data_IF_148276736920
#
_entry.id   IF_148276736920
#
_cell.length_a   1.000
_cell.length_b   1.000
_cell.length_c   1.000
_cell.angle_alpha   90.00
_cell.angle_beta   90.00
_cell.angle_gamma   90.00
#
_symmetry.space_group_name_H-M   'P 1'
#
loop_
_entity.id
_entity.type
_entity.pdbx_description
1 polymer ?
#
# COMPACT_ATOMS: atom_id res chain seq x y z
N UNK A 1 45.49 50.82 -26.85
CA UNK A 1 44.39 51.40 -25.89
C UNK A 1 43.25 51.79 -26.46
N UNK A 2 42.19 50.83 -24.86
CA UNK A 2 40.88 51.52 -25.30
C UNK A 2 40.58 51.35 -23.66
N UNK A 3 40.60 52.55 -23.19
CA UNK A 3 40.31 52.72 -21.50
C UNK A 3 38.75 52.65 -21.24
N UNK A 4 38.88 52.30 -20.85
CA UNK A 4 36.97 51.73 -19.84
C UNK A 4 36.76 53.12 -19.42
N UNK A 5 36.32 54.11 -19.93
CA UNK A 5 35.93 56.28 -19.60
C UNK A 5 34.93 56.08 -18.62
N UNK A 6 34.61 54.94 -17.85
CA UNK A 6 33.75 54.84 -16.49
C UNK A 6 34.23 54.81 -15.70
N UNK A 7 35.13 55.12 -14.80
CA UNK A 7 35.54 54.65 -14.60
C UNK A 7 35.97 56.21 -13.25
N UNK A 8 35.59 57.19 -13.92
CA UNK A 8 35.40 58.40 -12.71
C UNK A 8 34.91 58.73 -11.69
N UNK A 9 36.29 58.71 -10.74
CA UNK A 9 35.87 58.51 -9.04
C UNK A 9 35.51 59.97 -8.39
N UNK A 10 33.98 60.10 -8.72
CA UNK A 10 32.66 60.83 -7.94
C UNK A 10 32.90 60.24 -6.82
N UNK A 11 33.35 60.69 -5.40
CA UNK A 11 32.30 60.30 -4.10
C UNK A 11 30.43 60.05 -4.39
N UNK A 12 30.59 58.35 -4.12
CA UNK A 12 28.84 58.54 -4.34
C UNK A 12 28.60 57.35 -5.65
N UNK A 13 28.55 56.04 -4.89
CA UNK A 13 27.57 55.10 -5.31
C UNK A 13 27.77 54.74 -6.94
N UNK A 14 28.62 54.37 -7.33
CA UNK A 14 28.60 53.98 -8.85
C UNK A 14 28.38 52.16 -8.83
N UNK A 15 27.86 51.66 -9.59
CA UNK A 15 27.42 50.35 -9.56
C UNK A 15 28.52 49.46 -10.12
N UNK A 16 29.76 49.23 -9.02
CA UNK A 16 30.48 48.22 -9.12
C UNK A 16 30.01 46.47 -9.38
N UNK A 17 31.09 45.65 -10.32
CA UNK A 17 30.44 44.32 -10.42
C UNK A 17 29.80 43.75 -9.61
N UNK A 18 28.27 43.47 -9.29
CA UNK A 18 27.81 42.76 -8.24
C UNK A 18 28.42 41.43 -7.67
N UNK A 19 29.59 41.13 -7.63
CA UNK A 19 30.47 39.93 -7.36
C UNK A 19 30.55 40.36 -5.82
N UNK A 20 30.23 40.10 -5.08
CA UNK A 20 30.40 40.37 -3.42
C UNK A 20 32.21 39.57 -3.05
N UNK A 21 32.94 39.33 -4.37
CA UNK A 21 34.08 39.33 -4.19
C UNK A 21 35.44 40.35 -3.75
N UNK A 22 36.00 40.42 -3.17
CA UNK A 22 36.96 41.48 -2.66
C UNK A 22 37.59 41.83 -3.93
N UNK A 23 37.42 42.72 -4.67
CA UNK A 23 37.92 43.64 -5.32
C UNK A 23 39.51 44.31 -5.17
N UNK A 24 40.01 43.80 -4.37
CA UNK A 24 41.19 44.73 -3.74
C UNK A 24 42.74 44.06 -4.06
N UNK A 25 43.04 43.09 -4.68
CA UNK A 25 44.07 42.29 -4.77
C UNK A 25 43.82 41.81 -6.34
N UNK A 26 44.46 42.45 -7.45
CA UNK A 26 45.41 41.60 -8.85
C UNK A 26 45.09 40.55 -9.37
N UNK A 27 43.52 40.11 -9.07
CA UNK A 27 42.80 38.33 -10.24
C UNK A 27 41.95 38.56 -10.39
N UNK A 28 41.30 39.28 -11.44
CA UNK A 28 39.83 39.59 -12.20
C UNK A 28 39.90 38.28 -13.24
N UNK A 29 40.61 36.96 -12.72
CA UNK A 29 40.61 35.57 -14.22
C UNK A 29 39.23 35.10 -14.28
N UNK A 30 39.15 34.64 -15.77
CA UNK A 30 37.84 33.83 -16.06
C UNK A 30 37.88 32.46 -15.63
N UNK A 31 38.84 32.46 -14.83
CA UNK A 31 38.82 30.95 -14.07
C UNK A 31 37.63 31.10 -12.50
N UNK A 32 37.66 32.21 -12.44
CA UNK A 32 37.21 32.43 -10.51
C UNK A 32 35.42 31.95 -10.49
N UNK A 33 35.61 30.73 -10.51
CA UNK A 33 34.56 30.25 -9.44
C UNK A 33 33.96 30.90 -8.32
N UNK A 34 32.92 31.66 -8.40
CA UNK A 34 31.98 32.35 -7.03
C UNK A 34 31.49 30.64 -6.45
N UNK A 35 32.17 30.88 -5.30
CA UNK A 35 31.20 29.90 -4.21
C UNK A 35 29.93 30.02 -4.03
N UNK A 36 28.56 29.79 -4.88
CA UNK A 36 27.30 30.56 -4.70
C UNK A 36 27.16 29.50 -3.57
N UNK A 37 27.65 28.83 -2.86
CA UNK A 37 27.08 27.75 -1.84
C UNK A 37 27.20 28.46 -0.20
N UNK A 38 28.38 29.37 -0.33
CA UNK A 38 28.34 30.40 0.55
C UNK A 38 27.47 31.06 1.00
N UNK A 39 27.01 32.05 -0.11
CA UNK A 39 26.12 33.17 0.06
C UNK A 39 24.35 32.25 0.15
N UNK A 40 24.31 30.80 -0.43
CA UNK A 40 23.36 30.67 0.34
C UNK A 40 23.09 30.00 1.67
N UNK A 41 22.47 31.52 2.96
CA UNK A 41 22.79 31.45 3.88
C UNK A 41 21.90 29.87 4.57
N UNK A 42 22.62 28.83 5.65
CA UNK A 42 21.85 27.89 5.81
C UNK A 42 20.88 27.95 5.97
N UNK A 43 19.22 27.48 5.37
CA UNK A 43 18.11 28.26 5.42
C UNK A 43 18.04 27.66 7.28
N UNK A 44 17.26 28.79 7.66
CA UNK A 44 16.95 28.92 9.49
C UNK A 44 16.05 27.85 9.20
N UNK A 45 15.90 26.94 10.01
CA UNK A 45 15.00 25.55 9.79
C UNK A 45 14.49 26.14 11.15
N UNK A 46 12.50 26.69 10.65
CA UNK A 46 11.44 27.03 11.03
C UNK A 46 11.87 26.12 12.40
N UNK A 47 11.96 26.18 13.30
CA UNK A 47 11.61 25.51 14.52
C UNK A 47 10.68 25.46 15.58
N UNK A 48 9.51 24.95 14.49
CA UNK A 48 8.53 24.32 15.04
C UNK A 48 8.86 23.41 16.63
N UNK A 49 8.54 23.69 17.65
CA UNK A 49 8.56 23.46 18.69
C UNK A 49 8.08 21.75 19.07
N UNK A 50 6.88 21.63 18.26
CA UNK A 50 6.43 20.19 18.83
C UNK A 50 6.61 19.60 17.57
N UNK A 51 7.33 18.18 17.87
CA UNK A 51 7.74 17.10 17.10
C UNK A 51 6.95 15.99 17.07
N UNK A 52 6.67 15.61 15.99
CA UNK A 52 5.96 13.82 15.54
C UNK A 52 6.91 12.64 15.94
N UNK A 53 6.47 11.87 17.20
CA UNK A 53 7.23 10.56 18.03
C UNK A 53 6.66 9.69 17.38
N UNK A 54 7.37 8.54 16.90
CA UNK A 54 7.03 7.44 16.58
C UNK A 54 6.94 6.51 18.20
N UNK A 55 6.07 5.53 18.42
CA UNK A 55 6.02 4.25 19.50
C UNK A 55 6.03 2.78 19.06
N UNK A 56 6.57 1.90 19.83
CA UNK A 56 6.10 0.47 18.86
C UNK A 56 4.66 0.36 18.82
N UNK A 57 4.69 -0.59 18.01
CA UNK A 57 3.35 -0.77 16.89
C UNK A 57 2.80 0.28 16.18
N UNK A 58 3.56 1.62 15.41
CA UNK A 58 3.22 2.10 14.67
C UNK A 58 2.28 3.12 15.55
N UNK A 59 2.19 3.19 16.80
CA UNK A 59 1.96 4.59 17.18
C UNK A 59 2.71 5.41 17.02
N UNK A 60 2.04 7.07 17.07
CA UNK A 60 2.41 7.95 16.64
C UNK A 60 2.03 9.33 17.32
N UNK A 61 2.70 10.27 17.98
CA UNK A 61 2.00 11.06 19.61
C UNK A 61 2.98 12.63 19.17
N UNK A 62 2.33 13.57 19.36
CA UNK A 62 3.10 14.79 19.48
C UNK A 62 3.71 14.96 20.70
N UNK A 63 4.80 16.06 20.66
CA UNK A 63 5.23 16.38 21.90
C UNK A 63 5.75 17.65 22.18
N UNK A 64 6.15 18.14 23.08
CA UNK A 64 6.65 19.76 22.81
C UNK A 64 7.82 19.93 23.05
N UNK A 65 9.09 20.42 22.42
CA UNK A 65 10.47 20.51 23.02
C UNK A 65 10.60 21.62 23.56
N UNK A 66 10.50 21.91 24.85
CA UNK A 66 10.76 23.27 25.89
C UNK A 66 11.83 23.55 25.71
N UNK A 67 13.05 22.55 25.62
CA UNK A 67 14.39 23.18 25.79
C UNK A 67 14.75 23.22 24.74
N UNK A 68 14.44 23.02 23.74
CA UNK A 68 14.40 23.91 22.02
C UNK A 68 15.60 22.84 21.80
N UNK A 69 15.66 21.88 22.29
CA UNK A 69 16.84 20.52 22.20
C UNK A 69 16.75 19.99 20.48
N UNK A 70 18.39 20.32 20.11
CA UNK A 70 18.40 20.05 18.39
C UNK A 70 18.07 18.21 18.49
N UNK A 71 16.94 18.04 17.70
CA UNK A 71 16.75 16.65 17.28
C UNK A 71 16.78 16.43 15.98
N UNK A 72 17.40 15.66 15.45
CA UNK A 72 16.73 14.95 13.86
C UNK A 72 16.17 13.91 13.95
N UNK A 73 15.71 13.54 12.79
CA UNK A 73 15.24 12.36 12.30
C UNK A 73 15.36 11.00 12.35
N UNK A 74 14.81 10.34 13.32
CA UNK A 74 15.47 9.01 13.99
C UNK A 74 16.08 8.82 15.38
N UNK A 75 16.05 10.02 15.85
CA UNK A 75 16.90 9.86 17.19
C UNK A 75 15.89 9.60 18.44
N UNK A 76 16.62 8.78 19.46
CA UNK A 76 16.15 8.22 20.47
C UNK A 76 15.59 9.10 21.74
N UNK A 77 14.64 9.63 21.94
CA UNK A 77 14.25 10.58 22.97
C UNK A 77 13.69 10.06 24.37
N UNK A 78 14.30 10.71 25.19
CA UNK A 78 12.96 10.65 26.49
C UNK A 78 11.79 11.53 26.67
N UNK A 79 10.45 11.09 26.65
CA UNK A 79 9.62 11.94 26.80
C UNK A 79 8.74 11.42 27.88
N UNK A 80 8.18 12.76 28.12
CA UNK A 80 7.06 12.84 29.59
C UNK A 80 5.77 11.98 29.17
N UNK A 81 5.49 10.99 29.69
CA UNK A 81 3.87 10.22 30.29
C UNK A 81 3.05 10.67 31.46
N UNK A 82 2.13 10.22 31.40
CA UNK A 82 1.58 10.46 32.72
C UNK A 82 1.39 9.86 34.05
N UNK A 83 2.79 8.54 33.65
CA UNK A 83 3.38 8.05 34.96
C UNK A 83 4.09 7.40 34.36
N UNK A 84 5.65 8.24 33.83
CA UNK A 84 7.06 7.90 34.12
C UNK A 84 7.76 8.96 32.82
N UNK A 85 8.62 8.10 32.53
CA UNK A 85 9.55 8.41 30.93
C UNK A 85 8.95 7.13 30.20
N UNK A 86 9.11 7.55 29.09
CA UNK A 86 9.21 6.56 27.99
C UNK A 86 10.36 6.93 26.64
N UNK A 87 10.62 6.03 25.76
CA UNK A 87 11.82 5.84 25.02
C UNK A 87 10.45 5.74 23.10
N UNK A 88 11.01 7.15 22.89
CA UNK A 88 9.97 7.42 21.60
C UNK A 88 11.41 7.68 20.38
N UNK A 89 11.05 7.39 19.26
CA UNK A 89 11.77 7.59 17.65
C UNK A 89 11.68 8.96 17.33
N UNK A 90 12.23 10.09 16.62
CA UNK A 90 11.64 11.02 16.47
C UNK A 90 11.54 10.60 14.68
N UNK A 91 9.78 11.33 14.33
CA UNK A 91 9.41 10.82 13.24
C UNK A 91 9.31 11.70 12.23
N UNK A 92 8.40 13.11 12.68
CA UNK A 92 8.73 14.47 11.92
C UNK A 92 9.16 15.47 12.63
N UNK A 93 9.76 16.53 11.96
CA UNK A 93 9.74 17.59 12.69
C UNK A 93 9.74 18.90 11.81
N UNK A 94 10.05 20.33 12.80
CA UNK A 94 9.59 21.66 11.96
C UNK A 94 7.66 21.49 11.35
N UNK A 95 7.90 22.59 10.20
CA UNK A 95 6.97 23.14 9.49
C UNK A 95 5.85 21.87 9.32
N UNK A 96 6.39 20.31 8.68
CA UNK A 96 5.76 19.34 8.46
C UNK A 96 4.97 19.07 9.12
N UNK A 97 5.19 18.69 10.73
CA UNK A 97 4.52 18.59 11.92
C UNK A 97 3.65 19.67 11.97
N UNK A 98 3.03 20.99 11.86
CA UNK A 98 2.13 21.43 11.71
C UNK A 98 1.26 21.18 10.62
N UNK A 99 1.48 21.02 9.38
CA UNK A 99 0.69 20.61 8.55
C UNK A 99 0.23 19.11 9.13
N UNK A 100 0.96 18.48 9.53
CA UNK A 100 0.04 16.64 9.73
C UNK A 100 -0.79 17.01 11.30
N UNK A 101 -0.55 17.97 12.24
CA UNK A 101 -1.36 18.58 12.90
C UNK A 101 -3.10 19.05 12.42
N UNK A 102 -2.64 20.07 11.59
CA UNK A 102 -3.99 20.17 10.57
C UNK A 102 -4.69 19.88 9.99
N UNK A 103 -3.57 18.42 9.82
CA UNK A 103 -4.69 17.16 8.68
C UNK A 103 -5.21 16.14 9.51
N UNK A 104 -4.61 16.04 11.26
CA UNK A 104 -5.37 15.73 12.08
C UNK A 104 -6.17 15.91 12.86
N UNK A 105 -6.28 17.69 12.93
CA UNK A 105 -7.72 18.05 13.73
C UNK A 105 -6.89 18.30 15.23
N UNK A 106 -6.02 18.13 15.13
CA UNK A 106 -4.81 18.37 16.30
C UNK A 106 -4.77 19.43 17.05
N UNK A 107 -5.02 20.17 18.31
CA UNK A 107 -5.11 21.74 18.59
C UNK A 107 -3.64 21.93 19.31
N UNK A 108 -2.79 22.82 19.15
CA UNK A 108 -1.55 23.10 19.78
C UNK A 108 -2.03 23.78 21.12
N UNK A 109 -2.36 22.96 21.89
CA UNK A 109 -2.75 22.78 23.59
C UNK A 109 -2.00 22.57 24.24
N UNK A 110 -1.97 22.99 25.58
CA UNK A 110 -0.81 22.64 26.85
C UNK A 110 -1.33 21.43 27.30
N UNK A 111 -1.62 20.62 26.79
CA UNK A 111 -2.16 19.42 26.99
C UNK A 111 -0.99 18.70 26.72
N UNK A 112 -0.17 18.95 25.26
CA UNK A 112 0.64 18.52 24.47
C UNK A 112 2.18 18.18 25.82
N UNK A 113 2.34 16.91 25.85
CA UNK A 113 3.54 15.90 27.10
C UNK A 113 4.98 16.90 26.41
N UNK A 114 5.98 17.14 27.17
CA UNK A 114 7.00 17.55 27.07
C UNK A 114 8.16 16.64 26.45
N UNK A 115 9.06 16.88 25.79
CA UNK A 115 10.41 15.81 25.59
C UNK A 115 11.44 16.53 26.84
N UNK A 116 12.13 15.31 27.54
CA UNK A 116 13.06 15.68 28.24
C UNK A 116 14.57 15.86 27.88
N UNK A 117 14.79 14.91 27.31
CA UNK A 117 15.71 15.13 26.27
C UNK A 117 16.28 13.72 25.36
N UNK A 118 17.70 14.00 24.58
CA UNK A 118 18.16 13.08 23.87
C UNK A 118 18.26 11.18 24.97
N UNK A 119 18.24 10.06 24.60
CA UNK A 119 17.98 9.14 25.20
C UNK A 119 19.26 8.57 25.50
N UNK A 120 19.61 8.66 26.88
CA UNK A 120 21.19 8.30 27.09
C UNK A 120 21.32 6.56 26.97
N UNK A 121 22.65 6.12 26.11
CA UNK A 121 22.87 4.96 26.10
C UNK A 121 22.30 3.87 27.38
N UNK A 122 22.60 4.23 28.74
CA UNK A 122 21.77 3.56 29.84
C UNK A 122 20.56 3.38 29.49
N UNK A 123 20.02 4.92 29.30
CA UNK A 123 18.10 4.68 28.76
C UNK A 123 18.23 3.38 27.92
N UNK A 124 18.12 3.45 26.56
CA UNK A 124 18.51 2.43 25.72
C UNK A 124 18.87 1.13 26.17
N UNK A 125 19.87 0.80 27.05
CA UNK A 125 20.15 -1.19 28.13
C UNK A 125 18.73 -1.22 28.69
N UNK A 126 18.37 -0.09 29.66
CA UNK A 126 17.06 -0.44 30.28
C UNK A 126 15.57 -0.81 29.54
N UNK A 127 15.64 -0.03 27.98
CA UNK A 127 14.72 -0.54 27.15
C UNK A 127 14.65 -1.71 26.30
N UNK A 128 16.01 -1.94 26.21
CA UNK A 128 16.62 -3.41 25.30
C UNK A 128 15.84 -4.53 26.48
N UNK A 129 16.70 -3.83 28.08
CA UNK A 129 16.02 -5.17 28.82
C UNK A 129 14.20 -5.25 29.06
N UNK A 130 13.67 -4.01 28.93
CA UNK A 130 12.02 -3.95 29.58
C UNK A 130 11.67 -4.54 28.13
N UNK A 131 12.22 -4.30 26.61
CA UNK A 131 12.11 -5.45 25.33
C UNK A 131 11.54 -6.71 25.38
N UNK A 132 13.22 -6.92 25.93
CA UNK A 132 13.52 -8.30 26.30
C UNK A 132 12.43 -9.30 27.52
N UNK A 133 12.02 -7.96 27.99
CA UNK A 133 10.55 -8.99 28.90
C UNK A 133 9.55 -9.18 28.25
N UNK A 134 9.16 -8.22 27.17
CA UNK A 134 7.61 -8.28 27.02
C UNK A 134 7.10 -9.93 26.06
N UNK A 135 7.99 -10.42 25.64
CA UNK A 135 7.95 -11.69 24.96
C UNK A 135 7.94 -13.22 26.04
N UNK A 136 8.62 -13.28 27.20
CA UNK A 136 8.07 -14.00 28.57
C UNK A 136 6.72 -13.51 28.52
N UNK A 137 6.58 -12.47 28.75
CA UNK A 137 5.65 -11.75 29.72
C UNK A 137 4.46 -12.42 28.72
N UNK A 138 4.07 -11.85 27.15
CA UNK A 138 3.21 -12.68 26.50
C UNK A 138 2.78 -14.08 26.83
N UNK A 139 4.04 -14.48 26.63
CA UNK A 139 3.39 -16.40 26.66
C UNK A 139 3.01 -16.62 27.97
N UNK A 140 3.11 -15.76 29.22
CA UNK A 140 2.68 -16.51 30.19
C UNK A 140 1.47 -15.55 30.88
N UNK A 141 1.04 -14.29 30.31
CA UNK A 141 0.17 -14.00 30.07
C UNK A 141 -1.08 -14.93 29.41
N UNK A 142 -0.54 -15.03 28.15
CA UNK A 142 -1.62 -16.44 27.59
C UNK A 142 -2.11 -17.23 28.56
N UNK A 143 -1.23 -17.74 29.35
CA UNK A 143 -1.73 -19.15 29.95
C UNK A 143 -2.36 -18.98 31.43
N UNK A 144 -2.36 -17.35 31.91
CA UNK A 144 -3.11 -17.00 33.12
C UNK A 144 -4.31 -17.11 32.57
N UNK A 145 -4.59 -15.75 31.05
CA UNK A 145 -6.07 -15.77 30.42
C UNK A 145 -6.49 -17.14 30.45
N UNK A 146 -6.18 -18.30 29.90
CA UNK A 146 -6.73 -19.58 29.73
C UNK A 146 -7.05 -20.01 30.93
N UNK A 147 -6.11 -20.27 31.88
CA UNK A 147 -6.68 -20.62 33.52
C UNK A 147 -7.52 -19.85 33.75
N UNK A 148 -8.13 -18.71 33.84
CA UNK A 148 -9.14 -18.25 34.54
C UNK A 148 -10.53 -18.24 33.02
N UNK A 149 -10.37 -18.95 32.06
CA UNK A 149 -11.04 -19.16 30.75
C UNK A 149 -11.77 -18.00 30.09
N UNK A 150 -11.11 -16.83 30.25
CA UNK A 150 -11.89 -15.71 29.44
C UNK A 150 -11.25 -15.89 27.77
N UNK A 151 -12.49 -15.17 27.16
CA UNK A 151 -12.92 -15.13 26.17
C UNK A 151 -12.47 -13.90 25.28
N UNK A 152 -10.90 -13.71 25.59
CA UNK A 152 -10.32 -13.05 24.72
C UNK A 152 -8.85 -13.00 24.57
N UNK A 153 -8.38 -12.63 23.01
CA UNK A 153 -7.07 -12.81 22.66
C UNK A 153 -5.87 -11.73 22.88
N UNK A 154 -5.04 -12.37 23.70
CA UNK A 154 -3.67 -11.27 23.95
C UNK A 154 -3.19 -10.86 22.91
N UNK A 155 -3.10 -9.63 21.78
CA UNK A 155 -2.41 -9.45 20.79
C UNK A 155 -0.61 -9.12 20.94
N UNK A 156 -0.64 -8.44 22.03
CA UNK A 156 0.86 -7.95 21.83
C UNK A 156 0.52 -7.13 23.60
N UNK A 157 2.29 -7.06 24.22
CA UNK A 157 1.90 -6.07 25.53
C UNK A 157 3.64 -5.44 25.09
N UNK A 158 3.35 -4.13 25.64
CA UNK A 158 4.33 -3.36 25.43
C UNK A 158 4.82 -2.73 27.00
N UNK A 159 5.87 -2.81 27.60
CA UNK A 159 6.27 -2.06 28.36
C UNK A 159 6.98 -0.41 28.25
N UNK A 160 6.74 0.21 29.57
CA UNK A 160 7.42 1.15 29.51
C UNK A 160 8.76 1.58 29.57
N UNK A 161 9.81 2.29 29.45
CA UNK A 161 10.81 2.26 29.60
C UNK A 161 11.42 2.09 30.91
N UNK A 162 10.50 2.77 32.14
CA UNK A 162 10.94 2.74 33.38
C UNK A 162 10.22 1.38 34.06
N UNK A 163 10.25 0.17 33.05
CA UNK A 163 8.95 -0.82 33.44
C UNK A 163 8.17 -0.94 34.73
N UNK A 164 7.83 0.42 34.84
CA UNK A 164 7.05 0.61 35.48
C UNK A 164 5.50 0.43 35.64
N UNK A 165 4.83 0.39 34.50
CA UNK A 165 3.78 0.37 33.52
C UNK A 165 3.84 -0.87 32.34
N UNK A 166 3.13 -1.83 32.40
CA UNK A 166 3.37 -2.51 30.81
C UNK A 166 1.47 -2.60 30.49
N UNK A 167 1.48 -2.20 29.26
CA UNK A 167 -0.22 -2.01 28.42
C UNK A 167 -0.22 -3.14 27.77
N UNK A 168 -0.95 -4.01 28.09
CA UNK A 168 -1.35 -5.42 27.46
C UNK A 168 -2.58 -5.41 26.67
N UNK A 169 -2.66 -5.82 25.08
CA UNK A 169 -3.17 -5.09 24.08
C UNK A 169 -4.37 -6.44 23.92
N UNK A 170 -4.96 -6.48 23.75
CA UNK A 170 -6.29 -7.53 23.45
C UNK A 170 -7.59 -7.36 22.31
N UNK A 171 -7.82 -8.33 22.37
CA UNK A 171 -9.19 -8.23 20.85
C UNK A 171 -10.12 -8.88 21.93
N UNK A 172 -11.39 -8.93 21.86
CA UNK A 172 -12.25 -9.52 22.26
C UNK A 172 -13.75 -8.86 21.64
N UNK A 173 -14.96 -9.99 21.48
CA UNK A 173 -16.32 -9.22 20.75
C UNK A 173 -17.19 -9.55 21.55
N UNK A 174 -16.78 -9.64 23.09
CA UNK A 174 -17.57 -9.78 24.40
C UNK A 174 -16.93 -8.41 25.55
N UNK A 175 -18.08 -7.79 25.82
CA UNK A 175 -17.29 -7.59 27.17
C UNK A 175 -16.70 -8.81 28.54
N UNK A 176 -15.36 -8.76 28.74
CA UNK A 176 -14.72 -9.28 29.51
C UNK A 176 -14.68 -8.51 30.78
N UNK A 177 -15.04 -9.50 31.74
CA UNK A 177 -14.74 -8.72 33.06
C UNK A 177 -12.91 -9.38 33.29
N UNK A 178 -11.58 -8.47 33.95
CA UNK A 178 -10.50 -8.45 33.78
C UNK A 178 -10.01 -8.06 35.50
N UNK A 179 -11.41 -7.94 36.31
CA UNK A 179 -10.52 -7.75 37.51
C UNK A 179 -9.64 -8.82 38.37
N UNK A 180 -9.55 -9.64 38.36
CA UNK A 180 -8.78 -10.95 38.91
C UNK A 180 -7.61 -10.98 37.72
N UNK A 181 -8.04 -11.25 36.38
CA UNK A 181 -6.43 -10.96 35.59
C UNK A 181 -5.95 -10.13 35.84
N UNK A 182 -6.08 -8.80 36.14
CA UNK A 182 -5.45 -7.53 36.71
C UNK A 182 -4.50 -7.74 37.94
N UNK A 183 -5.34 -8.57 39.00
CA UNK A 183 -4.59 -8.97 40.10
C UNK A 183 -3.61 -9.57 39.57
N UNK A 184 -4.02 -11.38 39.75
CA UNK A 184 -2.71 -12.52 38.47
C UNK A 184 -1.64 -11.63 38.24
N UNK A 185 -1.77 -10.87 37.12
CA UNK A 185 -0.70 -9.85 36.38
C UNK A 185 0.45 -9.29 37.14
N UNK A 186 -0.16 -8.27 38.21
CA UNK A 186 0.35 -7.62 38.76
C UNK A 186 0.99 -8.18 40.13
N UNK A 187 0.35 -8.98 40.41
CA UNK A 187 0.94 -10.32 41.67
C UNK A 187 2.10 -10.96 40.51
N UNK A 188 2.14 -11.55 39.58
CA UNK A 188 3.59 -11.94 39.16
C UNK A 188 4.17 -11.07 38.57
N UNK A 189 4.10 -10.06 37.99
CA UNK A 189 5.03 -9.17 36.80
C UNK A 189 5.50 -8.13 37.80
N UNK A 190 4.87 -7.81 39.08
CA UNK A 190 5.28 -6.84 40.24
C UNK A 190 5.18 -5.28 39.83
N UNK A 191 4.12 -5.09 38.38
CA UNK A 191 4.14 -4.03 37.33
C UNK A 191 2.63 -3.62 37.30
N UNK A 192 2.48 -2.03 36.89
CA UNK A 192 1.31 -1.85 37.31
C UNK A 192 0.57 -1.98 35.17
N UNK A 193 -0.15 -2.58 35.55
CA UNK A 193 -1.00 -3.43 34.46
C UNK A 193 -2.05 -2.39 33.98
N UNK A 194 -1.58 -1.76 32.47
CA UNK A 194 -2.63 -1.33 31.67
C UNK A 194 -3.70 -2.33 30.92
N UNK A 195 -4.88 -2.19 30.76
CA UNK A 195 -5.82 -3.07 29.86
C UNK A 195 -6.04 -2.48 28.72
N UNK A 196 -5.73 -2.60 27.14
CA UNK A 196 -6.19 -1.61 26.37
C UNK A 196 -6.65 -2.56 25.07
N UNK A 197 -8.25 -2.47 25.33
CA UNK A 197 -8.77 -3.34 24.14
C UNK A 197 -8.46 -2.21 22.67
N UNK A 198 -7.78 -3.69 21.43
CA UNK A 198 -7.77 -3.43 20.11
C UNK A 198 -8.72 -3.86 19.47
N UNK A 199 -9.11 -2.94 17.93
CA UNK A 199 -10.11 -3.43 17.25
C UNK A 199 -9.13 -4.95 16.28
N UNK A 200 -9.96 -5.95 16.19
CA UNK A 200 -9.37 -6.57 14.78
C UNK A 200 -8.02 -6.41 13.46
N UNK A 201 -8.70 -4.97 13.30
CA UNK A 201 -7.81 -4.38 11.87
C UNK A 201 -6.24 -3.35 12.47
N UNK A 202 -6.53 -3.40 13.61
CA UNK A 202 -5.29 -3.31 13.99
C UNK A 202 -4.22 -3.84 14.80
N UNK A 203 -4.84 -5.36 15.66
CA UNK A 203 -4.69 -6.11 15.83
C UNK A 203 -3.84 -6.96 14.94
N UNK A 204 -4.57 -7.07 13.71
CA UNK A 204 -3.64 -7.42 12.48
C UNK A 204 -2.43 -6.69 12.00
N UNK A 205 -3.09 -5.83 11.73
CA UNK A 205 -1.48 -4.82 12.00
C UNK A 205 -0.36 -4.55 12.70
N UNK A 206 -0.32 -5.15 13.86
CA UNK A 206 0.77 -5.50 15.05
C UNK A 206 1.10 -6.69 14.91
N UNK A 207 0.27 -7.88 14.55
CA UNK A 207 0.61 -9.40 14.10
C UNK A 207 1.76 -9.54 12.98
N UNK A 208 1.12 -8.37 11.82
CA UNK A 208 1.62 -8.78 10.82
C UNK A 208 0.87 -9.48 9.61
N UNK A 209 1.19 -10.33 8.28
CA UNK A 209 1.19 -10.87 7.50
C UNK A 209 1.15 -10.89 6.02
N UNK A 210 0.14 -12.03 5.15
CA UNK A 210 0.16 -11.11 4.12
C UNK A 210 -1.25 -11.37 3.64
N UNK A 211 -1.60 -10.34 2.80
CA UNK A 211 -2.79 -10.28 2.16
C UNK A 211 -3.14 -11.12 1.05
N UNK A 212 -4.77 -10.64 0.56
CA UNK A 212 -4.86 -11.74 -0.69
C UNK A 212 -4.33 -11.37 -1.73
N UNK A 213 -3.34 -9.96 -1.47
CA UNK A 213 -2.82 -9.70 -2.85
C UNK A 213 -1.24 -9.96 -2.97
N UNK A 214 -0.46 -10.72 -2.00
CA UNK A 214 0.76 -11.30 -1.92
C UNK A 214 1.46 -10.50 -1.28
N UNK A 215 1.52 -9.46 -1.21
CA UNK A 215 1.92 -7.95 -0.38
C UNK A 215 1.74 -8.52 1.11
N UNK A 216 2.45 -7.88 2.30
CA UNK A 216 2.26 -7.22 3.62
C UNK A 216 1.41 -6.69 3.78
N UNK A 217 0.73 -6.72 5.06
CA UNK A 217 -0.59 -6.04 5.16
C UNK A 217 -0.45 -4.51 5.00
N UNK A 218 -1.43 -3.78 4.27
CA UNK A 218 -1.21 -2.16 4.40
C UNK A 218 -1.43 -1.50 5.39
N UNK A 219 -2.08 -2.39 6.80
CA UNK A 219 -2.16 -1.99 7.95
C UNK A 219 -1.31 -2.06 9.21
N UNK A 220 0.60 -3.10 8.45
CA UNK A 220 1.61 -3.06 9.28
C UNK A 220 2.62 -1.99 9.10
N UNK A 221 2.25 -2.25 7.42
CA UNK A 221 3.39 -1.14 6.30
C UNK A 221 3.30 0.54 6.75
N UNK A 222 2.29 1.03 6.19
CA UNK A 222 2.29 2.75 5.97
C UNK A 222 0.51 3.13 5.85
N UNK A 223 -0.32 2.08 6.11
CA UNK A 223 -1.69 2.60 6.35
C UNK A 223 -2.01 2.28 7.91
N UNK A 224 -2.10 3.53 8.44
CA UNK A 224 -2.23 4.04 10.05
C UNK A 224 -3.28 4.50 10.33
N UNK A 225 -4.29 5.44 9.37
CA UNK A 225 -5.22 6.00 9.74
C UNK A 225 -6.69 5.20 8.64
N UNK A 226 -7.85 4.74 9.15
CA UNK A 226 -8.60 3.90 8.85
C UNK A 226 -9.99 4.48 8.89
N UNK A 227 -10.38 5.46 7.64
CA UNK A 227 -11.97 5.21 7.41
C UNK A 227 -12.78 3.60 7.37
N UNK A 228 -14.20 4.51 7.44
CA UNK A 228 -14.93 3.24 7.73
C UNK A 228 -15.08 3.03 6.49
N UNK A 229 -15.01 1.71 5.70
CA UNK A 229 -15.52 1.26 4.39
C UNK A 229 -16.74 0.70 3.93
N UNK A 230 -17.75 1.16 3.21
CA UNK A 230 -19.02 0.61 2.89
C UNK A 230 -19.48 -0.24 1.63
N UNK A 231 -20.28 -1.25 1.81
CA UNK A 231 -20.59 -1.60 0.45
C UNK A 231 -20.96 -1.44 -0.61
N UNK A 232 -20.71 -0.07 -0.55
CA UNK A 232 -20.83 0.93 -2.09
C UNK A 232 -19.33 0.98 -2.84
N UNK A 233 -18.51 0.90 -1.84
CA UNK A 233 -17.35 1.21 -2.50
C UNK A 233 -17.02 0.14 -3.45
N UNK A 234 -17.43 -1.11 -3.34
CA UNK A 234 -17.23 -2.15 -4.11
C UNK A 234 -18.58 -2.53 -5.54
N UNK A 235 -19.42 -1.54 -5.37
CA UNK A 235 -20.43 -1.59 -6.45
C UNK A 235 -19.31 -0.66 -7.75
N UNK A 236 -19.23 0.57 -7.20
CA UNK A 236 -18.12 1.43 -7.98
C UNK A 236 -17.23 0.92 -8.85
N UNK A 237 -16.42 -0.14 -8.53
CA UNK A 237 -15.26 -1.40 -8.40
C UNK A 237 -15.53 -2.21 -9.34
N UNK A 238 -16.99 -2.47 -9.63
CA UNK A 238 -17.63 -3.75 -10.39
C UNK A 238 -17.30 -5.20 -9.55
N UNK A 239 -16.97 -4.93 -8.24
CA UNK A 239 -16.62 -6.10 -7.42
C UNK A 239 -17.63 -6.94 -7.33
N UNK A 240 -18.15 -8.21 -7.00
CA UNK A 240 -18.78 -9.53 -6.82
C UNK A 240 -19.44 -9.35 -5.08
N UNK A 241 -20.48 -8.92 -5.09
CA UNK A 241 -21.02 -8.57 -3.58
C UNK A 241 -20.79 -10.13 -2.56
N UNK A 242 -19.66 -11.12 -2.59
CA UNK A 242 -19.79 -11.94 -1.45
C UNK A 242 -18.68 -11.51 -0.55
N UNK A 243 -19.30 -11.72 0.87
CA UNK A 243 -18.65 -11.01 1.88
C UNK A 243 -17.26 -11.56 2.06
N UNK A 244 -17.22 -13.25 1.90
CA UNK A 244 -15.58 -13.78 1.61
C UNK A 244 -14.50 -13.49 0.76
N UNK A 245 -15.03 -12.76 -0.51
CA UNK A 245 -14.09 -12.12 -1.32
C UNK A 245 -13.75 -10.07 -1.16
N UNK A 246 -14.91 -9.85 -0.07
CA UNK A 246 -14.63 -8.25 0.36
C UNK A 246 -13.93 -8.28 1.93
N UNK A 247 -14.03 -9.16 2.59
CA UNK A 247 -13.26 -9.17 3.83
C UNK A 247 -11.63 -9.37 3.56
N UNK A 248 -11.18 -8.62 4.33
CA UNK A 248 -9.87 -8.84 4.63
C UNK A 248 -9.07 -9.89 5.88
N UNK A 249 -8.28 -10.22 6.13
CA UNK A 249 -7.39 -11.09 7.07
C UNK A 249 -8.57 -10.52 8.81
N UNK A 250 -9.03 -8.90 8.53
CA UNK A 250 -9.05 -8.65 9.82
C UNK A 250 -10.36 -9.23 10.25
N UNK A 251 -10.86 -10.04 9.16
CA UNK A 251 -12.73 -10.14 9.10
C UNK A 251 -13.34 -9.41 8.57
N UNK A 252 -13.06 -7.64 8.65
CA UNK A 252 -14.11 -6.76 7.95
C UNK A 252 -13.23 -6.38 6.42
N UNK A 253 -14.06 -5.70 6.13
CA UNK A 253 -13.95 -5.21 4.56
C UNK A 253 -13.01 -4.82 4.62
N UNK A 254 -12.51 -4.82 3.59
CA UNK A 254 -10.55 -4.57 2.92
C UNK A 254 -10.52 -3.21 2.85
N UNK A 255 -9.62 -2.10 3.48
CA UNK A 255 -9.77 -1.24 3.09
C UNK A 255 -8.65 -0.38 2.06
N UNK A 256 -8.54 -1.78 0.92
CA UNK A 256 -8.10 -1.31 0.09
C UNK A 256 -9.27 -0.68 -1.14
N UNK A 257 -10.74 -1.40 -0.97
CA UNK A 257 -11.88 -1.07 -1.31
C UNK A 257 -11.75 0.65 -1.70
N UNK A 258 -11.25 1.41 0.13
CA UNK A 258 -11.62 2.79 -0.24
C UNK A 258 -10.59 3.74 -0.49
N UNK A 259 -9.44 2.79 -0.43
CA UNK A 259 -7.78 3.34 -1.36
C UNK A 259 -7.73 3.43 -2.62
N UNK A 260 -8.83 2.69 -3.52
CA UNK A 260 -8.80 2.76 -4.86
C UNK A 260 -9.85 3.19 -5.24
N UNK A 261 -10.88 3.49 -4.48
CA UNK A 261 -11.73 4.29 -4.71
C UNK A 261 -12.13 5.43 -5.69
N UNK A 262 -10.73 6.34 -5.31
CA UNK A 262 -10.78 7.63 -5.76
C UNK A 262 -10.09 7.64 -7.64
N UNK A 263 -9.29 6.62 -7.65
CA UNK A 263 -9.19 6.19 -9.02
C UNK A 263 -9.75 5.24 -10.01
N UNK A 264 -10.87 4.42 -9.33
CA UNK A 264 -11.98 4.43 -10.22
C UNK A 264 -12.76 5.14 -10.54
N UNK A 265 -13.05 6.21 -9.30
CA UNK A 265 -13.88 7.64 -10.00
C UNK A 265 -13.49 8.26 -10.81
N UNK A 266 -12.01 8.22 -11.18
CA UNK A 266 -11.46 9.33 -12.16
C UNK A 266 -11.96 8.41 -13.48
N UNK A 267 -11.47 7.24 -13.57
CA UNK A 267 -11.46 6.54 -14.92
C UNK A 267 -12.58 6.23 -15.24
N UNK A 268 -14.16 6.34 -14.42
CA UNK A 268 -15.18 5.76 -15.01
C UNK A 268 -15.79 7.18 -15.38
N UNK A 269 -15.33 8.18 -15.46
CA UNK A 269 -15.91 9.86 -15.89
C UNK A 269 -15.17 9.87 -17.45
N UNK A 270 -14.08 9.21 -17.95
CA UNK A 270 -13.79 8.84 -19.31
C UNK A 270 -15.12 7.85 -19.87
N UNK A 271 -15.10 7.29 -19.57
CA UNK A 271 -15.95 5.87 -19.88
C UNK A 271 -17.06 6.11 -20.09
N UNK A 272 -18.15 5.91 -21.22
CA UNK A 272 -19.58 6.00 -22.24
C UNK A 272 -20.05 5.00 -21.27
N UNK A 273 -21.28 5.74 -21.01
CA UNK A 273 -22.42 4.75 -20.41
C UNK A 273 -23.13 4.44 -21.49
N UNK A 274 -22.96 3.15 -21.98
CA UNK A 274 -23.85 2.64 -23.22
C UNK A 274 -25.13 1.69 -22.83
N UNK A 275 -26.04 2.05 -22.70
CA UNK A 275 -27.19 2.28 -21.78
C UNK A 275 -28.40 1.07 -23.28
N UNK A 276 -27.92 1.79 -24.72
CA UNK A 276 -28.52 1.36 -25.83
C UNK A 276 -27.73 0.73 -26.90
N UNK A 277 -27.40 -0.26 -27.36
CA UNK A 277 -26.95 -1.05 -28.04
C UNK A 277 -26.49 -0.32 -29.59
N UNK A 278 -25.18 -0.31 -29.41
CA UNK A 278 -24.63 0.30 -30.84
C UNK A 278 -25.03 -0.57 -31.91
N UNK A 279 -25.26 0.59 -32.79
CA UNK A 279 -25.88 0.22 -34.44
C UNK A 279 -24.80 0.09 -35.49
N UNK A 280 -24.36 -0.91 -36.34
CA UNK A 280 -23.55 -1.08 -36.90
C UNK A 280 -24.16 -1.52 -38.42
N UNK A 281 -23.70 -1.27 -39.63
CA UNK A 281 -24.18 -1.93 -40.48
C UNK A 281 -24.12 -3.58 -40.62
N UNK A 282 -22.96 -4.37 -40.10
CA UNK A 282 -22.79 -5.52 -39.40
C UNK A 282 -23.84 -6.02 -38.52
N UNK A 283 -24.29 -4.83 -38.04
CA UNK A 283 -25.26 -5.16 -36.52
C UNK A 283 -25.36 -4.63 -35.35
N UNK A 284 -26.29 -4.99 -34.70
CA UNK A 284 -26.33 -5.06 -33.34
C UNK A 284 -25.70 -5.27 -32.54
N UNK A 285 -24.98 -4.60 -32.22
CA UNK A 285 -23.83 -4.63 -30.68
C UNK A 285 -23.93 -4.43 -29.60
N UNK A 286 -24.14 -5.61 -28.84
CA UNK A 286 -24.69 -5.65 -27.50
C UNK A 286 -23.09 -5.73 -26.06
N UNK A 287 -23.35 -4.72 -25.34
CA UNK A 287 -22.07 -4.62 -24.49
C UNK A 287 -21.91 -5.87 -23.65
N UNK A 288 -21.06 -6.30 -23.35
CA UNK A 288 -20.91 -7.60 -22.28
C UNK A 288 -20.18 -6.80 -21.19
N UNK A 289 -18.67 -6.35 -21.65
CA UNK A 289 -17.45 -5.87 -20.33
C UNK A 289 -17.42 -5.19 -20.55
N UNK A 290 -16.59 -4.10 -19.52
CA UNK A 290 -16.16 -2.76 -19.34
C UNK A 290 -14.84 -2.98 -18.85
N UNK A 291 -13.62 -3.07 -19.56
CA UNK A 291 -12.30 -2.83 -18.90
C UNK A 291 -12.12 -1.43 -18.34
N UNK A 292 -12.51 -1.22 -17.75
CA UNK A 292 -11.99 0.45 -16.90
C UNK A 292 -10.52 0.93 -16.92
N UNK A 293 -10.03 0.00 -16.60
CA UNK A 293 -8.52 0.32 -16.72
C UNK A 293 -7.75 0.21 -17.91
N UNK A 294 -8.07 -0.40 -19.15
CA UNK A 294 -7.66 -0.59 -20.49
C UNK A 294 -8.28 0.74 -21.23
N UNK A 295 -9.48 1.37 -20.72
CA UNK A 295 -10.49 2.10 -21.59
C UNK A 295 -10.77 1.13 -23.15
N UNK A 296 -10.81 0.20 -22.51
CA UNK A 296 -11.75 -1.13 -23.56
C UNK A 296 -12.79 -1.30 -23.17
N UNK A 297 -13.83 -2.12 -24.48
CA UNK A 297 -15.18 -2.05 -24.18
C UNK A 297 -15.80 -3.18 -25.25
N UNK A 298 -16.01 -4.46 -24.01
CA UNK A 298 -16.24 -5.79 -25.48
C UNK A 298 -17.81 -5.69 -26.00
N UNK A 299 -17.70 -5.99 -26.91
CA UNK A 299 -19.03 -6.10 -27.47
C UNK A 299 -19.31 -7.26 -28.41
N UNK A 300 -20.13 -7.87 -28.23
CA UNK A 300 -21.34 -9.00 -29.17
C UNK A 300 -22.29 -8.47 -29.95
N UNK A 301 -21.98 -9.35 -31.34
CA UNK A 301 -23.30 -9.11 -32.06
C UNK A 301 -24.23 -10.21 -31.84
N UNK A 302 -25.45 -10.01 -32.18
CA UNK A 302 -26.91 -10.57 -31.63
C UNK A 302 -26.29 -12.10 -31.91
N UNK A 303 -25.51 -13.10 -32.53
CA UNK A 303 -25.80 -14.09 -33.36
C UNK A 303 -24.18 -14.76 -32.56
N UNK A 304 -23.74 -13.97 -32.51
CA UNK A 304 -21.98 -14.37 -32.58
C UNK A 304 -21.36 -14.53 -30.86
N UNK A 305 -20.80 -15.24 -30.82
CA UNK A 305 -19.99 -15.78 -29.55
C UNK A 305 -18.87 -14.83 -29.33
N UNK A 306 -18.20 -14.46 -30.63
CA UNK A 306 -16.96 -13.72 -30.84
C UNK A 306 -17.06 -12.07 -29.78
N UNK A 307 -15.78 -11.69 -29.13
CA UNK A 307 -16.13 -10.31 -28.37
C UNK A 307 -14.92 -9.42 -29.00
N UNK A 308 -15.60 -8.72 -29.31
CA UNK A 308 -14.67 -7.23 -29.70
C UNK A 308 -14.94 -6.57 -29.04
N UNK A 309 -13.30 -6.88 -29.16
CA UNK A 309 -12.80 -5.33 -28.30
C UNK A 309 -12.58 -3.96 -28.83
N UNK A 310 -13.24 -3.12 -28.49
CA UNK A 310 -13.15 -1.38 -29.22
C UNK A 310 -12.75 -0.53 -27.84
N UNK A 311 -12.05 0.40 -28.32
CA UNK A 311 -11.49 1.92 -27.09
C UNK A 311 -12.36 3.14 -26.55
N UNK A 312 -12.44 3.31 -26.04
CA UNK A 312 -13.82 4.20 -25.45
C UNK A 312 -14.20 5.31 -26.56
N UNK A 313 -12.93 6.07 -26.65
CA UNK A 313 -13.11 6.98 -27.88
C UNK A 313 -13.56 6.70 -29.09
N UNK A 314 -13.39 5.70 -29.70
CA UNK A 314 -14.25 5.07 -31.03
C UNK A 314 -15.37 4.70 -30.28
N UNK A 315 -15.63 4.12 -29.18
CA UNK A 315 -17.20 4.09 -28.77
C UNK A 315 -18.07 5.49 -28.18
N UNK A 316 -17.17 6.41 -28.47
CA UNK A 316 -17.73 7.75 -28.29
C UNK A 316 -18.24 8.30 -29.64
N UNK A 317 -17.54 8.46 -30.61
CA UNK A 317 -17.62 8.13 -32.05
C UNK A 317 -18.64 7.28 -32.57
N UNK A 318 -18.50 6.38 -32.66
CA UNK A 318 -20.09 5.49 -33.04
C UNK A 318 -21.46 5.96 -32.20
N UNK A 319 -21.53 6.12 -30.50
CA UNK A 319 -22.47 6.69 -30.25
C UNK A 319 -22.70 8.07 -30.85
N UNK A 320 -22.07 9.07 -31.67
CA UNK A 320 -22.03 10.17 -31.93
C UNK A 320 -22.81 10.46 -33.28
N UNK A 321 -21.77 8.78 -34.12
CA UNK A 321 -22.69 9.15 -35.81
C UNK A 321 -24.19 8.16 -35.43
N UNK A 322 -24.29 7.47 -34.50
CA UNK A 322 -25.73 6.94 -34.33
C UNK A 322 -26.75 7.71 -33.76
N UNK A 323 -26.88 8.94 -33.26
CA UNK A 323 -27.38 10.10 -32.33
C UNK A 323 -27.25 10.72 -34.15
N UNK A 324 -26.64 10.96 -35.37
CA UNK A 324 -26.86 11.55 -36.18
C UNK A 324 -27.87 10.59 -36.86
N UNK A 325 -27.74 9.07 -36.74
CA UNK A 325 -28.37 8.32 -37.94
C UNK A 325 -27.29 7.69 -38.75
N UNK A 326 -26.38 7.76 -38.95
CA UNK A 326 -25.43 7.22 -39.71
C UNK A 326 -24.64 5.72 -39.50
N UNK A 327 -24.93 4.60 -39.72
CA UNK A 327 -24.26 3.79 -39.16
C UNK A 327 -23.04 3.34 -39.96
N UNK A 328 -21.90 3.19 -38.73
CA UNK A 328 -20.37 2.79 -39.25
C UNK A 328 -20.47 1.28 -39.78
N UNK A 329 -19.60 0.78 -40.87
CA UNK A 329 -19.91 -0.54 -41.57
C UNK A 329 -19.20 -1.21 -40.54
N UNK A 330 -17.78 -1.29 -39.93
CA UNK A 330 -17.53 -1.73 -38.65
C UNK A 330 -17.08 -1.42 -37.04
N UNK A 331 -17.23 -2.06 -36.10
CA UNK A 331 -16.93 -2.12 -34.65
C UNK A 331 -15.56 -1.40 -35.05
N UNK A 332 -14.52 -2.14 -34.91
CA UNK A 332 -13.15 -1.78 -35.40
C UNK A 332 -12.71 -0.69 -36.19
N UNK A 333 -12.04 0.19 -35.78
CA UNK A 333 -11.15 0.55 -37.40
C UNK A 333 -10.31 0.22 -38.23
N UNK A 334 -10.71 0.33 -39.13
CA UNK A 334 -10.14 -0.86 -40.29
C UNK A 334 -8.72 0.04 -40.23
N UNK A 335 -7.40 -0.52 -39.73
CA UNK A 335 -6.03 0.39 -39.71
C UNK A 335 -5.39 0.13 -40.95
N UNK A 336 -6.33 -0.37 -41.68
CA UNK A 336 -5.89 -0.72 -42.93
C UNK A 336 -5.92 0.47 -43.98
N UNK A 337 -5.75 2.06 -43.71
CA UNK A 337 -6.10 3.05 -44.25
C UNK A 337 -5.22 4.24 -44.15
N UNK A 338 -4.77 4.11 -43.08
CA UNK A 338 -3.50 4.92 -42.21
C UNK A 338 -2.49 5.03 -41.84
N UNK A 339 -1.75 3.82 -43.09
CA UNK A 339 -0.27 3.29 -42.70
C UNK A 339 -0.23 2.76 -44.34
N UNK A 340 -0.49 3.60 -45.14
CA UNK A 340 -0.51 3.10 -46.55
C UNK A 340 0.15 3.59 -47.91
N UNK A 341 1.35 4.27 -47.59
CA UNK A 341 2.34 4.76 -48.23
C UNK A 341 4.14 4.93 -47.94
N UNK A 342 4.43 5.25 -46.30
CA UNK A 342 5.40 5.61 -46.00
C UNK A 342 6.34 4.18 -46.08
N UNK A 343 5.76 2.83 -46.11
CA UNK A 343 6.79 1.71 -45.45
C UNK A 343 6.59 1.12 -46.76
N UNK A 344 6.32 0.74 -47.41
CA UNK A 344 6.47 0.51 -48.97
C UNK A 344 7.46 1.08 -49.76
N UNK A 345 7.64 2.66 -49.72
CA UNK A 345 8.05 3.29 -50.61
C UNK A 345 10.05 3.22 -49.63
N UNK A 346 10.29 2.81 -48.29
CA UNK A 346 11.35 2.75 -47.23
C UNK A 346 11.55 1.28 -47.79
N UNK A 347 10.69 -0.33 -47.71
CA UNK A 347 11.67 -1.13 -48.55
C UNK A 347 12.50 -1.00 -49.83
N UNK A 348 11.53 -0.68 -50.95
CA UNK A 348 12.14 -0.62 -51.76
C UNK A 348 13.69 0.46 -52.45
N UNK A 349 13.56 1.14 -51.26
CA UNK A 349 15.16 2.28 -51.41
C UNK A 349 16.10 1.46 -50.39
N UNK A 350 15.76 0.69 -49.74
CA UNK A 350 16.73 -0.40 -48.63
C UNK A 350 17.22 -1.46 -49.45
N UNK A 351 16.53 -2.13 -50.73
CA UNK A 351 17.11 -2.90 -51.82
C UNK A 351 17.97 -2.53 -52.74
N UNK A 352 17.52 -1.19 -53.15
CA UNK A 352 17.98 -0.29 -54.36
C UNK A 352 19.82 -0.32 -53.66
N UNK A 353 19.64 0.38 -52.41
CA UNK A 353 21.12 0.50 -51.89
C UNK A 353 22.02 -0.91 -52.17
N UNK A 354 20.95 -1.61 -51.41
CA UNK A 354 22.08 -3.24 -51.53
C UNK A 354 22.39 -3.51 -52.93
N UNK A 355 21.49 -3.68 -53.98
CA UNK A 355 22.04 -3.77 -55.32
C UNK A 355 23.54 -3.01 -55.72
N UNK A 356 23.42 -1.89 -55.23
CA UNK A 356 24.54 -0.73 -55.69
C UNK A 356 25.67 -0.63 -54.53
N UNK A 357 25.50 -2.03 -53.71
CA UNK A 357 26.85 -2.46 -52.72
C UNK A 357 27.48 -3.48 -53.11
N UNK A 358 26.33 -4.31 -54.17
CA UNK A 358 26.66 -5.45 -54.34
C UNK A 358 27.54 -5.61 -55.58
N UNK A 359 27.29 -4.56 -56.31
CA UNK A 359 27.73 -4.26 -58.18
C UNK A 359 29.16 -3.57 -57.87
N UNK A 360 29.83 -3.43 -56.82
CA UNK A 360 30.89 -2.47 -56.83
C UNK A 360 32.16 -3.49 -56.28
N UNK A 361 32.00 -4.67 -56.24
CA UNK A 361 32.91 -5.93 -55.27
C UNK A 361 33.55 -6.41 -56.23
N UNK A 362 32.94 -6.46 -57.58
CA UNK A 362 33.94 -7.55 -58.17
C UNK A 362 35.05 -7.08 -59.36
N UNK A 363 36.16 -7.09 -58.79
CA UNK A 363 37.60 -7.21 -59.11
C UNK A 363 38.77 -7.48 -58.50
N UNK A 364 38.82 -8.47 -58.18
CA UNK A 364 40.87 -8.65 -57.51
C UNK A 364 40.88 -10.43 -58.39
N UNK A 365 42.16 -10.52 -59.56
CA UNK A 365 42.98 -11.88 -60.06
C UNK A 365 43.00 -12.64 -58.90
N UNK A 366 42.72 -13.98 -58.83
CA UNK A 366 43.73 -15.16 -58.71
C UNK A 366 44.25 -15.62 -59.75
N UNK A 367 45.85 -15.70 -59.41
CA UNK A 367 46.95 -17.02 -60.17
C UNK A 367 47.46 -17.91 -59.42
N UNK A 368 47.26 -19.04 -60.25
CA UNK A 368 47.87 -20.53 -59.77
C UNK A 368 49.57 -20.52 -59.83
N UNK A 369 50.30 -21.13 -59.30
CA UNK A 369 50.02 -22.76 -59.32
C UNK A 369 50.08 -23.24 -57.59
N UNK A 370 50.45 -24.28 -57.24
CA UNK A 370 50.51 -25.45 -57.54
C UNK A 370 49.94 -26.84 -56.95
N UNK A 371 50.05 -28.47 -56.76
CA UNK A 371 50.22 -29.16 -56.35
C UNK A 371 51.75 -29.92 -55.82
N UNK A 372 52.06 -30.63 -54.83
CA UNK A 372 52.06 -31.84 -54.51
C UNK A 372 52.34 -32.12 -52.90
N UNK A 373 51.76 -33.11 -52.14
CA UNK A 373 52.28 -34.33 -51.86
C UNK A 373 53.07 -34.57 -51.05
N UNK A 374 52.21 -35.42 -49.78
CA UNK A 374 52.87 -36.74 -49.24
C UNK A 374 54.16 -35.83 -47.47
N UNK A 375 54.22 -36.34 -46.64
CA UNK A 375 53.53 -37.54 -46.13
C UNK A 375 54.09 -37.52 -44.80
N UNK A 376 53.99 -38.05 -43.46
CA UNK A 376 54.24 -38.42 -42.18
C UNK A 376 54.66 -37.80 -40.94
N UNK A 377 53.55 -38.14 -39.95
CA UNK A 377 53.78 -38.33 -38.49
C UNK A 377 55.49 -37.78 -38.23
N UNK A 378 55.97 -38.34 -36.94
CA UNK A 378 55.43 -38.11 -35.52
C UNK A 378 55.89 -37.64 -34.44
N UNK A 379 55.14 -37.44 -33.02
CA UNK A 379 55.59 -37.67 -31.93
C UNK A 379 55.31 -36.65 -31.07
N UNK A 380 54.16 -35.94 -30.32
CA UNK A 380 53.91 -36.92 -28.99
C UNK A 380 54.53 -35.34 -27.88
N UNK A 381 53.78 -35.13 -27.09
CA UNK A 381 52.23 -35.79 -25.86
C UNK A 381 51.55 -34.36 -25.71
N UNK A 382 50.44 -34.64 -24.80
CA UNK A 382 49.57 -35.45 -23.90
C UNK A 382 48.46 -35.49 -23.59
N UNK A 383 47.89 -36.35 -23.98
CA UNK A 383 46.52 -37.04 -23.02
C UNK A 383 45.47 -35.76 -23.81
N UNK A 384 43.87 -36.02 -24.20
CA UNK A 384 43.17 -37.14 -23.43
C UNK A 384 41.80 -36.05 -22.68
N UNK A 385 40.77 -36.49 -23.26
CA UNK A 385 39.82 -37.29 -24.31
C UNK A 385 38.60 -36.82 -24.85
N UNK A 386 38.24 -37.61 -25.91
CA UNK A 386 37.27 -37.07 -27.12
C UNK A 386 35.73 -36.71 -26.40
N UNK A 387 35.36 -36.18 -26.70
CA UNK A 387 34.00 -36.18 -28.33
C UNK A 387 32.86 -37.09 -28.10
N UNK A 388 31.71 -36.64 -27.98
CA UNK A 388 30.61 -36.50 -29.04
C UNK A 388 30.56 -37.25 -30.19
N UNK A 389 29.77 -37.29 -31.41
CA UNK A 389 27.96 -36.82 -31.19
C UNK A 389 27.10 -37.56 -31.13
N UNK A 390 25.98 -37.26 -31.79
CA UNK A 390 24.65 -37.18 -32.54
C UNK A 390 23.98 -38.84 -33.21
N UNK A 391 22.76 -38.54 -32.35
CA UNK A 391 21.36 -39.21 -32.87
C UNK A 391 21.40 -40.62 -33.03
N UNK A 392 19.58 -41.38 -33.63
CA UNK A 392 18.55 -40.49 -34.01
C UNK A 392 17.86 -41.67 -33.48
N UNK A 393 16.63 -41.15 -33.74
CA UNK A 393 14.59 -41.84 -33.12
C UNK A 393 14.53 -42.27 -32.44
N UNK A 394 12.88 -41.65 -31.89
CA UNK A 394 11.85 -42.03 -31.88
C UNK A 394 10.83 -42.92 -30.71
N UNK A 395 9.66 -42.27 -30.81
CA UNK A 395 8.86 -43.37 -29.70
C UNK A 395 8.13 -42.70 -28.09
N UNK A 396 7.51 -42.53 -27.88
CA UNK A 396 6.39 -42.64 -26.78
C UNK A 396 7.11 -43.19 -25.06
N UNK A 397 6.44 -42.81 -24.30
CA UNK A 397 5.95 -43.85 -23.74
C UNK A 397 4.44 -43.42 -23.13
N UNK A 398 3.48 -44.43 -22.68
CA UNK A 398 2.20 -44.24 -21.95
C UNK A 398 1.87 -44.88 -20.76
N UNK A 399 1.66 -44.61 -19.87
CA UNK A 399 -0.16 -44.65 -19.04
C UNK A 399 0.50 -46.56 -18.52
N UNK A 400 0.64 -46.61 -17.80
CA UNK A 400 0.34 -48.02 -16.62
C UNK A 400 0.16 -47.54 -15.43
N UNK A 401 -0.90 -48.31 -14.64
CA UNK A 401 -1.64 -48.50 -13.60
C UNK A 401 -0.85 -48.94 -12.30
N UNK A 402 -0.92 -48.71 -10.68
CA UNK A 402 -0.70 -49.62 -9.75
C UNK A 402 -1.20 -50.72 -9.58
N UNK A 403 -1.11 -52.07 -8.94
CA UNK A 403 -1.45 -52.93 -8.64
C UNK A 403 -0.73 -53.18 -7.17
N UNK A 404 -1.91 -53.98 -6.16
CA UNK A 404 -1.13 -54.43 -5.14
C UNK A 404 -0.09 -55.30 -5.01
N UNK A 405 0.48 -55.39 -3.27
CA UNK A 405 0.23 -56.64 -2.75
C UNK A 405 0.37 -56.53 -0.98
N UNK A 406 -0.06 -57.52 -0.77
CA UNK A 406 -0.41 -57.08 0.83
C UNK A 406 0.32 -57.65 2.23
N UNK A 407 0.71 -56.78 3.10
CA UNK A 407 1.11 -57.58 4.56
C UNK A 407 0.92 -56.50 5.41
N UNK A 408 0.72 -57.02 7.10
CA UNK A 408 -0.32 -57.61 7.47
C UNK A 408 -0.36 -57.09 9.25
N UNK A 409 -1.31 -57.04 9.74
CA UNK A 409 -2.06 -56.84 11.23
C UNK A 409 -1.86 -55.33 11.51
N UNK A 410 -3.51 -55.08 12.25
CA UNK A 410 -4.37 -55.66 13.19
C UNK A 410 -4.80 -54.29 13.85
N UNK A 411 -5.66 -53.90 14.59
CA UNK A 411 -6.75 -54.66 14.88
C UNK A 411 -7.87 -53.27 14.54
N UNK A 412 -9.04 -54.10 14.84
CA UNK A 412 -10.41 -53.09 14.70
C UNK A 412 -11.08 -52.64 16.02
N UNK A 413 -11.67 -51.88 15.61
CA UNK A 413 -13.40 -50.87 16.16
C UNK A 413 -13.81 -50.44 15.68
N UNK A 414 -15.08 -50.57 15.32
CA UNK A 414 -16.15 -49.55 14.14
C UNK A 414 -17.27 -49.11 14.92
N UNK A 415 -17.94 -48.52 15.11
CA UNK A 415 -19.13 -47.87 16.28
C UNK A 415 -19.92 -47.59 14.47
N UNK A 416 -20.94 -47.63 14.27
CA UNK A 416 -22.24 -47.36 13.17
C UNK A 416 -22.86 -46.67 14.00
N UNK A 417 -23.58 -45.60 13.49
CA UNK A 417 -24.55 -44.77 13.76
C UNK A 417 -26.02 -45.28 13.76
N UNK A 418 -26.91 -44.46 15.09
CA UNK A 418 -27.91 -44.95 15.44
C UNK A 418 -29.01 -43.96 14.58
N UNK A 419 -30.07 -44.24 13.66
CA UNK A 419 -31.18 -43.89 13.80
C UNK A 419 -32.04 -43.47 15.04
N UNK A 420 -33.06 -42.72 14.68
CA UNK A 420 -34.16 -42.63 15.45
C UNK A 420 -35.06 -41.46 14.79
N UNK A 421 -36.77 -42.07 15.25
CA UNK A 421 -37.73 -41.42 14.31
C UNK A 421 -38.72 -40.38 14.84
N UNK A 422 -38.91 -39.98 14.30
CA UNK A 422 -40.40 -39.01 14.40
C UNK A 422 -41.52 -40.35 15.20
N UNK A 423 -42.59 -39.10 15.84
CA UNK A 423 -43.69 -39.48 15.55
C UNK A 423 -44.47 -38.24 15.21
N UNK A 424 -45.62 -37.90 14.28
CA UNK A 424 -46.64 -37.37 14.57
C UNK A 424 -47.55 -38.28 15.06
N UNK A 425 -48.87 -37.33 15.26
CA UNK A 425 -49.69 -35.85 15.89
C UNK A 425 -50.76 -36.56 15.79
N UNK A 426 -51.47 -34.64 16.96
CA UNK A 426 -52.96 -34.47 16.52
C UNK A 426 -52.98 -33.90 17.66
N UNK A 427 -54.11 -32.97 17.54
CA UNK A 427 -54.63 -31.70 17.70
C UNK A 427 -55.93 -32.19 18.54
N UNK A 428 -56.91 -31.38 18.90
CA UNK A 428 -57.83 -30.28 18.59
C UNK A 428 -58.40 -28.94 19.20
N UNK A 429 -59.15 -28.42 18.73
CA UNK A 429 -58.95 -26.82 18.48
C UNK A 429 -59.90 -26.64 19.60
N UNK A 430 -60.18 -25.48 20.84
CA UNK A 430 -60.89 -24.06 20.93
C UNK A 430 -60.08 -22.57 21.10
N UNK A 431 -60.92 -21.53 20.83
CA UNK A 431 -60.99 -20.10 20.66
C UNK A 431 -62.02 -19.59 21.87
N UNK A 432 -61.75 -18.45 22.09
CA UNK A 432 -61.00 -17.35 22.61
C UNK A 432 -61.09 -17.10 24.11
N UNK A 433 -59.92 -15.99 24.33
CA UNK A 433 -60.37 -15.05 24.99
C UNK A 433 -59.24 -13.96 25.56
N UNK A 434 -59.62 -12.63 26.26
CA UNK A 434 -58.56 -11.39 25.74
C UNK A 434 -57.63 -11.34 27.37
N UNK A 435 -56.82 -10.73 27.15
CA UNK A 435 -55.48 -10.47 28.43
C UNK A 435 -54.56 -9.52 28.44
N UNK A 436 -54.64 -8.13 27.58
CA UNK A 436 -54.34 -6.81 28.78
C UNK A 436 -52.42 -7.31 28.28
N UNK A 437 -51.98 -6.69 26.56
CA UNK A 437 -50.71 -5.62 26.93
C UNK A 437 -50.62 -5.18 28.39
N UNK A 438 -49.71 -5.01 29.35
CA UNK A 438 -49.00 -3.87 30.27
C UNK A 438 -47.84 -3.68 29.39
N UNK A 439 -47.69 -2.44 28.69
CA UNK A 439 -46.51 -1.58 28.58
C UNK A 439 -45.55 -1.10 30.06
N UNK A 440 -44.40 -1.27 30.02
CA UNK A 440 -43.61 -0.26 31.10
C UNK A 440 -43.72 0.87 30.50
N UNK A 441 -43.98 2.13 31.12
CA UNK A 441 -43.96 3.06 31.22
C UNK A 441 -42.46 3.76 31.67
N UNK A 442 -41.39 4.82 30.54
CA UNK A 442 -40.55 5.16 30.62
C UNK A 442 -40.17 6.39 31.12
N UNK A 443 -39.92 6.83 32.47
CA UNK A 443 -39.49 7.23 33.29
C UNK A 443 -38.55 8.70 32.92
N UNK A 444 -38.78 9.77 32.82
CA UNK A 444 -38.01 10.61 32.60
C UNK A 444 -38.35 11.88 33.22
N UNK A 445 -37.32 12.56 34.20
CA UNK A 445 -38.03 13.66 35.01
C UNK A 445 -37.53 14.89 33.92
N UNK A 446 -38.54 15.65 33.81
CA UNK A 446 -38.22 17.23 33.64
C UNK A 446 -37.58 17.77 34.57
N UNK A 447 -37.12 19.45 33.94
CA UNK A 447 -36.48 20.04 35.01
C UNK A 447 -36.67 21.54 34.25
N UNK A 448 -37.33 22.41 34.36
CA UNK A 448 -37.20 23.55 33.63
C UNK A 448 -36.29 24.85 34.50
N UNK A 449 -35.62 25.24 33.84
CA UNK A 449 -35.12 26.59 34.76
C UNK A 449 -34.93 27.73 33.42
N UNK A 450 -35.84 28.58 33.57
CA UNK A 450 -35.84 30.16 32.57
C UNK A 450 -34.98 30.67 33.23
N UNK A 451 -34.19 32.11 32.45
CA UNK A 451 -32.98 32.87 32.61
C UNK A 451 -32.58 33.99 31.90
N UNK A 452 -33.58 34.86 31.50
CA UNK A 452 -33.09 35.48 30.25
C UNK A 452 -32.10 36.65 31.19
N UNK A 453 -31.24 37.07 30.61
CA UNK A 453 -30.40 38.27 30.23
C UNK A 453 -29.99 38.92 28.96
N UNK A 454 -29.99 40.03 28.40
CA UNK A 454 -28.91 40.15 27.43
C UNK A 454 -28.14 41.40 28.19
N UNK A 455 -26.52 41.27 27.58
CA UNK A 455 -26.14 42.74 26.79
C UNK A 455 -25.01 42.33 26.02
N UNK A 456 -24.84 43.81 25.10
CA UNK A 456 -23.60 43.48 23.83
C UNK A 456 -22.89 44.74 24.09
N UNK A 457 -21.44 44.48 23.52
CA UNK A 457 -20.46 45.89 23.30
C UNK A 457 -20.01 46.98 24.17
N UNK A 458 -19.19 47.12 24.22
CA UNK A 458 -17.89 47.69 23.13
C UNK A 458 -16.74 47.54 23.63
N UNK A 459 -15.38 47.53 23.17
CA UNK A 459 -14.34 48.15 23.12
C UNK A 459 -13.97 49.43 24.69
N UNK A 460 -12.39 49.22 24.92
CA UNK A 460 -11.46 49.46 24.93
C UNK A 460 -10.09 48.55 24.93
#
# INVERSE_FOLDING_TARGET
MAGCSSCSTSTGSSGGCQNNGTCGTSDCNKMNSFDWLSHMGIPEIDKFDIVEVKFKGGRKEYFRNVDHINLTTGDPIVVDVQNGYHIGYVSLQGELVRLQMQKRKVKNDDNILRIYRIATQKDLEKWEEAKNREVPTLYRAKQIIDEYNLKMKLSDVEYQADNSKATFYYSADDRVDFRELIKSLAGEFKIRVEMRQISLRQEAGRLGGVGVCGRELCCSTWIHDFKSVSTSAARYQNLSLNPSKLSGQCGRLKCCLNYELETYMSALKDIPNVEKPLLTDAGIAKLQKTDIFRRLMWFSYGNDNNWHSIDCDRVYEIIALNKEGKKPFNLQQDTAFDGGEDDYTKANKDLEMLDKKFATTKKKKKKKPKQKTNAAAPADNTAANATTPSTPKSNKPGRRKPENKKTNAGTNDKVKPVSNKKPEGNSPTDKPKEGKKKRFPSRKKGGNNKGDNSNSKNNE
#
